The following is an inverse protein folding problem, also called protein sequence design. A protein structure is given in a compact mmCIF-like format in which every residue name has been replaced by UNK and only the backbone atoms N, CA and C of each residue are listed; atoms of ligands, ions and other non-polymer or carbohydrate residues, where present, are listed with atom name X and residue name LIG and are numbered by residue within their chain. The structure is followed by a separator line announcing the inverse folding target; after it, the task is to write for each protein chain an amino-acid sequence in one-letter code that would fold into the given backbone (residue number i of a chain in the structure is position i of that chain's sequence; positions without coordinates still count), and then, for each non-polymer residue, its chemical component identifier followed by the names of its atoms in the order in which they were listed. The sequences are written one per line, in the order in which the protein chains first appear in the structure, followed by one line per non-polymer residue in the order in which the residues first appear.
data_IF_652394849824
#
_entry.id   IF_652394849824
#
_cell.length_a   1.000
_cell.length_b   1.000
_cell.length_c   1.000
_cell.angle_alpha   90.00
_cell.angle_beta   90.00
_cell.angle_gamma   90.00
#
_symmetry.space_group_name_H-M   'P 1'
#
loop_
_entity.id
_entity.type
_entity.pdbx_description
1 polymer ?
#
# COMPACT_ATOMS: atom_id res chain seq x y z
N UNK A 1 2.98 108.36 73.86
CA UNK A 1 4.13 107.87 74.39
C UNK A 1 4.77 106.71 73.80
N UNK A 2 6.29 107.28 73.78
CA UNK A 2 8.15 106.29 73.38
C UNK A 2 7.32 104.49 73.51
N UNK A 3 8.54 104.08 72.79
CA UNK A 3 9.47 103.74 71.33
C UNK A 3 9.97 102.57 71.37
N UNK A 4 10.47 101.45 70.42
CA UNK A 4 11.28 101.16 69.71
C UNK A 4 11.62 99.35 70.25
N UNK A 5 12.09 98.67 69.75
CA UNK A 5 12.01 98.38 68.59
C UNK A 5 12.51 96.70 68.60
N UNK A 6 12.31 96.21 66.66
CA UNK A 6 13.26 95.57 65.84
C UNK A 6 13.38 94.12 66.06
N UNK A 7 13.66 93.36 64.68
CA UNK A 7 13.89 92.36 64.05
C UNK A 7 12.94 91.20 63.59
N UNK A 8 13.44 90.76 62.18
CA UNK A 8 12.79 89.62 62.07
C UNK A 8 13.88 88.46 62.07
N UNK A 9 13.11 87.28 62.55
CA UNK A 9 13.80 86.15 62.89
C UNK A 9 14.05 85.00 61.55
N UNK A 10 14.83 84.22 61.37
CA UNK A 10 15.77 83.71 59.92
C UNK A 10 15.47 82.10 60.01
N UNK A 11 15.71 81.96 58.77
CA UNK A 11 15.00 80.62 58.49
C UNK A 11 15.89 79.14 58.82
N UNK A 12 15.17 78.71 58.97
CA UNK A 12 15.51 76.88 60.01
C UNK A 12 15.54 75.87 59.53
N UNK A 13 16.17 75.45 59.45
CA UNK A 13 16.78 74.12 58.35
C UNK A 13 16.61 72.49 58.80
N UNK A 14 14.69 72.44 58.68
CA UNK A 14 14.38 71.43 59.10
C UNK A 14 14.47 70.42 57.78
N UNK A 15 15.48 70.53 57.30
CA UNK A 15 15.82 69.82 56.10
C UNK A 15 17.39 69.34 55.86
N UNK A 16 18.23 68.86 57.27
CA UNK A 16 19.24 68.12 56.98
C UNK A 16 19.71 66.73 57.60
N UNK A 17 19.69 65.62 56.65
CA UNK A 17 20.12 64.85 56.73
C UNK A 17 21.50 63.89 57.18
N UNK A 18 21.56 63.73 58.63
CA UNK A 18 23.04 62.75 58.93
C UNK A 18 23.20 61.40 58.61
N UNK A 19 24.12 61.42 57.26
CA UNK A 19 24.35 59.52 57.22
C UNK A 19 25.35 59.34 58.24
N UNK A 20 25.13 58.59 58.87
CA UNK A 20 26.37 57.82 59.77
C UNK A 20 27.85 57.56 59.19
N UNK A 21 28.97 57.80 60.01
CA UNK A 21 30.61 57.19 59.59
C UNK A 21 30.99 56.10 58.91
N UNK A 22 31.70 56.45 57.91
CA UNK A 22 32.45 55.59 57.22
C UNK A 22 33.30 54.48 58.19
N UNK A 23 33.03 53.33 58.02
CA UNK A 23 33.63 51.81 58.91
C UNK A 23 34.99 52.23 57.70
N UNK A 24 36.61 52.13 58.63
CA UNK A 24 37.64 51.78 58.08
C UNK A 24 38.06 50.09 57.80
N UNK A 25 37.22 49.53 57.51
CA UNK A 25 37.91 48.21 57.16
C UNK A 25 38.03 47.80 55.72
N UNK A 26 39.24 47.12 55.26
CA UNK A 26 39.24 46.88 53.81
C UNK A 26 37.87 46.19 53.32
N UNK A 27 37.57 47.01 51.95
CA UNK A 27 36.94 46.49 51.69
C UNK A 27 37.07 45.07 51.04
N UNK A 28 36.31 43.76 51.32
CA UNK A 28 36.88 42.03 50.45
C UNK A 28 36.64 42.39 49.16
N UNK A 29 37.66 41.36 48.43
CA UNK A 29 37.76 41.69 46.73
C UNK A 29 36.66 41.62 46.22
N UNK A 30 36.26 42.14 45.14
CA UNK A 30 34.70 41.27 44.36
C UNK A 30 34.98 40.03 44.07
N UNK A 31 36.41 39.39 43.89
CA UNK A 31 36.42 38.05 43.18
C UNK A 31 35.91 36.73 44.31
N UNK A 32 35.64 37.23 45.54
CA UNK A 32 35.03 36.67 46.63
C UNK A 32 33.84 36.52 46.24
N UNK A 33 33.04 37.82 45.75
CA UNK A 33 31.91 38.26 46.08
C UNK A 33 31.04 37.16 44.84
N UNK A 34 31.37 37.07 43.65
CA UNK A 34 31.37 36.64 42.17
C UNK A 34 31.23 34.98 42.08
N UNK A 35 32.23 34.65 42.51
CA UNK A 35 32.36 33.05 42.33
C UNK A 35 31.52 32.60 43.20
N UNK A 36 30.93 31.44 42.90
CA UNK A 36 30.33 30.01 43.73
C UNK A 36 31.05 30.12 44.74
N UNK A 37 31.32 29.40 45.71
CA UNK A 37 32.15 28.97 46.55
C UNK A 37 31.73 27.36 46.03
N UNK A 38 32.72 27.08 45.63
CA UNK A 38 33.36 25.23 45.45
C UNK A 38 33.24 24.09 46.43
N UNK A 39 32.31 23.51 46.18
CA UNK A 39 31.92 23.15 47.23
C UNK A 39 32.88 22.65 48.22
N UNK A 40 34.21 22.61 47.77
CA UNK A 40 35.07 21.48 48.92
C UNK A 40 35.97 22.31 50.01
N UNK A 41 35.58 23.39 50.47
CA UNK A 41 35.72 24.25 51.38
C UNK A 41 34.93 24.86 52.77
N UNK A 42 33.58 24.03 52.59
CA UNK A 42 33.05 24.58 53.36
C UNK A 42 32.84 23.22 54.38
N UNK A 43 33.15 23.09 55.73
CA UNK A 43 32.56 22.08 56.31
C UNK A 43 31.42 21.40 55.96
N UNK A 44 31.70 19.75 55.94
CA UNK A 44 30.86 18.35 55.48
C UNK A 44 29.62 19.03 55.69
N UNK A 45 29.17 19.31 56.93
CA UNK A 45 27.64 19.94 57.00
C UNK A 45 26.69 20.87 56.58
N UNK A 46 27.63 22.07 56.26
CA UNK A 46 27.39 22.94 55.40
C UNK A 46 26.99 23.01 54.29
N UNK A 47 27.94 22.37 53.51
CA UNK A 47 27.74 21.94 52.06
C UNK A 47 26.76 20.69 51.75
N UNK A 48 26.34 19.60 52.67
CA UNK A 48 25.42 18.65 52.96
C UNK A 48 24.21 19.34 53.00
N UNK A 49 23.99 20.86 53.96
CA UNK A 49 22.91 21.74 54.01
C UNK A 49 22.56 22.19 52.79
N UNK A 50 23.25 22.72 52.18
CA UNK A 50 23.43 23.56 50.90
C UNK A 50 22.69 22.44 49.75
N UNK A 51 23.38 21.05 49.89
CA UNK A 51 22.75 20.20 48.63
C UNK A 51 21.50 19.78 49.21
N UNK A 52 21.04 19.81 50.23
CA UNK A 52 19.98 18.90 50.68
C UNK A 52 18.84 20.29 50.53
N UNK A 53 18.84 21.68 50.57
CA UNK A 53 18.17 22.55 50.62
C UNK A 53 17.79 22.82 48.69
N UNK A 54 18.72 22.39 48.20
CA UNK A 54 18.71 22.39 46.86
C UNK A 54 17.74 20.83 46.09
N UNK A 55 18.13 19.68 46.67
CA UNK A 55 17.46 18.58 45.98
C UNK A 55 15.99 18.75 46.43
N UNK A 56 15.24 19.60 47.93
CA UNK A 56 14.05 19.71 48.24
C UNK A 56 13.34 20.48 46.87
N UNK A 57 14.12 21.67 46.83
CA UNK A 57 13.65 22.75 45.39
C UNK A 57 13.56 22.02 44.66
N UNK A 58 14.51 21.23 43.95
CA UNK A 58 14.36 20.12 42.77
C UNK A 58 13.35 19.34 43.25
N UNK A 59 13.07 18.23 44.20
CA UNK A 59 11.80 17.98 44.39
C UNK A 59 10.55 18.53 44.51
N UNK A 60 10.73 20.02 45.29
CA UNK A 60 9.33 20.37 44.78
C UNK A 60 8.87 20.96 43.62
N UNK A 61 10.08 21.25 42.53
CA UNK A 61 9.60 21.57 41.17
C UNK A 61 8.87 20.61 40.40
N UNK A 62 10.08 19.54 40.77
CA UNK A 62 9.56 17.99 40.02
C UNK A 62 7.80 17.66 40.84
N UNK A 63 7.44 17.84 41.80
CA UNK A 63 6.24 17.20 42.41
C UNK A 63 5.27 18.35 41.64
N UNK A 64 5.77 19.97 41.35
CA UNK A 64 4.52 20.94 41.15
C UNK A 64 4.54 20.87 39.36
N UNK A 65 5.47 19.97 38.64
CA UNK A 65 5.24 19.70 38.01
C UNK A 65 4.45 18.79 37.32
N UNK A 66 4.85 17.39 38.07
CA UNK A 66 3.91 16.16 38.04
C UNK A 66 1.99 16.31 38.60
N UNK A 67 1.81 17.60 39.38
CA UNK A 67 1.00 17.73 39.78
C UNK A 67 0.18 18.29 38.41
N UNK A 68 0.86 18.94 38.17
CA UNK A 68 -0.01 20.24 37.19
C UNK A 68 0.40 19.36 35.50
N UNK A 69 1.23 18.70 35.20
CA UNK A 69 1.11 17.75 33.70
C UNK A 69 0.42 16.94 33.75
N UNK A 70 -0.87 16.07 34.20
CA UNK A 70 -1.69 15.76 33.96
C UNK A 70 -3.36 16.62 33.32
N UNK A 71 -3.23 17.59 34.31
CA UNK A 71 -4.42 18.47 33.63
C UNK A 71 -4.15 19.60 32.52
N UNK A 72 -2.63 20.06 32.69
CA UNK A 72 -1.90 20.41 31.54
C UNK A 72 -2.26 19.45 30.13
N UNK A 73 -1.42 17.94 30.01
CA UNK A 73 -1.71 17.45 29.56
C UNK A 73 -2.80 17.01 28.57
N UNK A 74 -3.98 16.75 29.48
CA UNK A 74 -5.61 16.53 29.26
C UNK A 74 -6.29 18.26 28.36
N UNK A 75 -5.83 19.06 28.99
CA UNK A 75 -6.16 20.70 28.37
C UNK A 75 -5.57 20.56 26.76
N UNK A 76 -4.21 20.52 27.13
CA UNK A 76 -4.22 20.22 25.25
C UNK A 76 -4.25 19.13 24.47
N UNK A 77 -4.94 18.11 25.09
CA UNK A 77 -5.33 16.84 24.02
C UNK A 77 -7.07 16.94 23.65
N UNK A 78 -7.49 17.58 24.72
CA UNK A 78 -9.33 18.12 24.42
C UNK A 78 -8.57 19.47 23.68
N UNK A 79 -8.10 20.53 23.66
CA UNK A 79 -7.96 21.59 22.48
C UNK A 79 -7.62 21.01 21.21
N UNK A 80 -6.73 19.88 21.37
CA UNK A 80 -6.06 19.65 19.54
C UNK A 80 -7.39 18.67 19.41
N UNK A 81 -8.18 17.98 20.07
CA UNK A 81 -9.23 17.01 19.77
C UNK A 81 -10.33 18.13 19.05
N UNK A 82 -10.63 19.35 19.91
CA UNK A 82 -11.83 20.19 19.26
C UNK A 82 -11.04 20.77 18.22
N UNK A 83 -9.56 21.37 18.12
CA UNK A 83 -9.40 21.89 16.88
C UNK A 83 -9.57 21.13 15.56
N UNK A 84 -8.83 19.73 15.62
CA UNK A 84 -8.76 18.42 14.90
C UNK A 84 -9.90 18.24 14.56
N UNK A 85 -11.23 17.97 14.88
CA UNK A 85 -12.27 17.80 15.10
C UNK A 85 -13.28 18.86 13.98
N UNK A 86 -12.90 20.37 14.46
CA UNK A 86 -13.45 21.21 13.59
C UNK A 86 -13.19 21.29 12.25
N UNK A 87 -11.56 21.29 12.10
CA UNK A 87 -10.99 20.67 10.66
C UNK A 87 -11.61 19.78 9.64
N UNK A 88 -11.80 18.56 10.45
CA UNK A 88 -12.59 17.49 9.80
C UNK A 88 -13.71 17.62 9.79
N UNK A 89 -14.95 17.80 9.99
CA UNK A 89 -15.91 18.74 10.01
C UNK A 89 -15.96 19.95 9.03
N UNK A 90 -15.17 20.33 8.66
CA UNK A 90 -15.23 21.55 7.85
C UNK A 90 -14.29 20.77 6.14
N UNK A 91 -13.53 20.06 6.39
CA UNK A 91 -13.20 19.47 5.40
C UNK A 91 -13.92 18.21 5.34
N UNK A 92 -14.71 17.62 5.89
CA UNK A 92 -15.99 17.00 5.73
C UNK A 92 -17.06 17.29 4.95
N UNK A 93 -17.55 18.55 5.14
CA UNK A 93 -18.25 19.43 4.24
C UNK A 93 -17.96 19.82 3.06
N UNK A 94 -16.34 20.21 2.93
CA UNK A 94 -16.29 20.70 1.87
C UNK A 94 -15.98 19.21 0.68
N UNK A 95 -15.26 18.32 1.09
CA UNK A 95 -15.43 16.71 0.56
C UNK A 95 -17.18 16.57 -0.05
N UNK A 96 -18.14 16.81 1.37
CA UNK A 96 -19.36 16.19 0.34
C UNK A 96 -19.90 17.29 -0.69
N UNK A 97 -19.53 18.73 -0.11
CA UNK A 97 -19.95 19.50 -1.82
C UNK A 97 -19.12 19.34 -3.12
N UNK A 98 -17.95 18.55 -2.91
CA UNK A 98 -16.94 18.60 -4.18
C UNK A 98 -17.69 17.23 -4.90
N UNK A 99 -17.83 16.26 -3.70
CA UNK A 99 -18.98 14.62 -4.29
C UNK A 99 -19.61 15.04 -4.81
N UNK A 100 -20.77 15.56 -4.39
CA UNK A 100 -22.38 16.47 -5.38
C UNK A 100 -21.62 17.42 -6.43
N UNK A 101 -21.05 18.20 -6.93
CA UNK A 101 -20.54 18.36 -7.62
C UNK A 101 -20.02 17.42 -8.86
N UNK A 102 -19.15 16.56 -8.60
CA UNK A 102 -18.68 15.53 -9.29
C UNK A 102 -20.08 14.61 -9.48
N UNK A 103 -20.68 14.48 -8.40
CA UNK A 103 -22.19 13.37 -8.60
C UNK A 103 -22.82 14.29 -9.94
N UNK A 104 -23.05 15.39 -9.72
CA UNK A 104 -23.80 16.12 -10.80
C UNK A 104 -23.34 16.03 -12.59
N UNK A 105 -22.10 16.39 -12.18
CA UNK A 105 -21.15 16.49 -13.83
C UNK A 105 -21.32 14.61 -14.26
N UNK A 106 -20.74 13.87 -13.41
CA UNK A 106 -20.77 12.42 -13.56
C UNK A 106 -22.32 11.81 -14.05
N UNK A 107 -23.25 12.08 -13.64
CA UNK A 107 -24.86 12.17 -14.05
C UNK A 107 -25.02 12.78 -15.22
N UNK A 108 -25.21 13.98 -15.36
CA UNK A 108 -25.09 14.76 -16.89
C UNK A 108 -23.93 13.96 -17.90
N UNK A 109 -22.78 13.38 -17.56
CA UNK A 109 -22.13 12.91 -18.53
C UNK A 109 -22.56 11.26 -19.37
N UNK A 110 -23.36 10.85 -18.19
CA UNK A 110 -23.74 9.37 -17.91
C UNK A 110 -25.00 9.17 -18.74
N UNK A 111 -26.11 10.18 -18.72
CA UNK A 111 -26.85 10.69 -19.62
C UNK A 111 -26.99 11.03 -21.14
N UNK A 112 -25.42 11.96 -21.38
CA UNK A 112 -25.15 11.92 -22.50
C UNK A 112 -24.82 11.05 -23.44
N UNK A 113 -23.54 10.07 -22.54
CA UNK A 113 -23.18 8.85 -23.31
C UNK A 113 -24.69 7.94 -23.19
N UNK A 114 -25.68 7.90 -22.42
CA UNK A 114 -26.78 6.53 -22.64
C UNK A 114 -27.22 7.05 -23.98
N UNK A 115 -27.70 8.27 -23.95
CA UNK A 115 -28.16 9.30 -24.96
C UNK A 115 -27.85 8.94 -26.26
N UNK A 116 -26.28 8.76 -26.38
CA UNK A 116 -25.69 8.48 -28.30
C UNK A 116 -25.94 7.08 -28.11
N UNK A 117 -25.44 6.19 -27.03
CA UNK A 117 -25.50 5.05 -27.00
C UNK A 117 -26.81 4.32 -27.74
N UNK A 118 -27.85 4.98 -26.70
CA UNK A 118 -29.06 4.21 -27.56
C UNK A 118 -29.53 4.64 -29.26
N UNK A 119 -29.07 6.18 -29.62
CA UNK A 119 -29.08 6.49 -30.66
C UNK A 119 -27.74 6.17 -31.93
N UNK A 120 -26.55 5.45 -31.62
CA UNK A 120 -25.65 5.14 -32.12
C UNK A 120 -26.14 3.77 -32.24
N UNK A 121 -25.44 3.18 -33.44
CA UNK A 121 -25.83 1.24 -33.94
C UNK A 121 -27.34 1.48 -34.79
N UNK A 122 -27.17 -0.26 -35.43
CA UNK A 122 -27.86 -0.50 -36.10
C UNK A 122 -29.46 -1.33 -34.75
N UNK A 123 -29.06 -1.73 -33.30
CA UNK A 123 -29.38 -2.37 -32.82
C UNK A 123 -30.59 -1.62 -31.70
N UNK A 124 -31.24 -1.91 -31.13
CA UNK A 124 -32.56 -0.69 -30.19
C UNK A 124 -32.01 -0.72 -28.77
N UNK A 125 -31.53 0.14 -28.10
CA UNK A 125 -31.21 0.32 -26.63
C UNK A 125 -31.60 -0.87 -26.10
N UNK A 126 -33.30 -1.32 -26.27
CA UNK A 126 -33.41 -3.01 -25.67
C UNK A 126 -32.69 -3.87 -25.69
N UNK A 127 -32.33 -4.09 -27.16
CA UNK A 127 -31.19 -5.07 -27.96
C UNK A 127 -29.62 -5.38 -26.89
N UNK A 128 -29.48 -3.85 -27.18
CA UNK A 128 -27.91 -3.73 -26.58
C UNK A 128 -27.84 -3.82 -24.76
N UNK A 129 -28.70 -3.13 -24.23
CA UNK A 129 -28.99 -3.35 -23.02
C UNK A 129 -29.18 -5.08 -22.61
N UNK A 130 -29.70 -5.98 -23.30
CA UNK A 130 -30.28 -6.91 -22.87
C UNK A 130 -28.40 -7.84 -23.26
N UNK A 131 -28.67 -7.76 -24.23
CA UNK A 131 -26.73 -8.56 -24.85
C UNK A 131 -25.63 -7.73 -23.76
N UNK A 132 -25.52 -6.62 -22.98
CA UNK A 132 -24.83 -6.38 -22.30
C UNK A 132 -24.91 -6.79 -20.98
N UNK A 133 -26.32 -7.65 -20.66
CA UNK A 133 -26.46 -7.77 -19.62
C UNK A 133 -25.77 -9.28 -19.47
N UNK A 134 -26.54 -10.09 -20.69
CA UNK A 134 -25.98 -11.30 -21.25
C UNK A 134 -24.03 -11.69 -21.17
N UNK A 135 -24.26 -10.21 -21.55
CA UNK A 135 -22.18 -10.93 -21.51
C UNK A 135 -21.57 -10.42 -20.39
N UNK A 136 -22.09 -9.20 -19.01
CA UNK A 136 -21.85 -8.98 -17.68
C UNK A 136 -22.13 -10.14 -16.89
N UNK A 137 -23.17 -11.03 -17.01
CA UNK A 137 -23.75 -11.64 -16.55
C UNK A 137 -22.78 -13.91 -16.77
N UNK A 138 -22.59 -13.55 -17.76
CA UNK A 138 -21.82 -14.66 -18.56
C UNK A 138 -20.57 -14.34 -17.48
N UNK A 139 -19.81 -12.84 -17.76
CA UNK A 139 -18.50 -12.65 -17.10
C UNK A 139 -18.47 -13.12 -15.86
N UNK A 140 -19.32 -12.36 -14.90
CA UNK A 140 -19.62 -12.77 -13.59
C UNK A 140 -19.41 -14.27 -13.28
N UNK A 141 -20.56 -14.94 -14.34
CA UNK A 141 -20.04 -16.29 -14.04
C UNK A 141 -18.77 -17.01 -14.11
N UNK A 142 -18.16 -16.70 -15.15
CA UNK A 142 -17.11 -17.17 -15.63
C UNK A 142 -15.67 -16.55 -14.20
N UNK A 143 -15.76 -15.46 -14.24
CA UNK A 143 -14.64 -14.94 -12.59
C UNK A 143 -15.03 -15.10 -11.45
N UNK A 144 -16.48 -15.89 -11.09
CA UNK A 144 -16.30 -16.60 -10.53
C UNK A 144 -14.85 -17.62 -9.70
N UNK A 145 -14.20 -17.48 -8.15
CA UNK A 145 -13.22 -18.11 -7.95
C UNK A 145 -13.22 -19.81 -7.92
N UNK A 146 -14.42 -20.49 -8.12
CA UNK A 146 -15.17 -21.89 -8.61
C UNK A 146 -15.69 -21.62 -9.81
N UNK A 147 -15.73 -20.72 -11.17
CA UNK A 147 -15.70 -20.82 -12.23
C UNK A 147 -15.44 -21.77 -13.36
N UNK A 148 -15.93 -21.96 -14.52
CA UNK A 148 -15.36 -22.92 -15.37
C UNK A 148 -13.63 -22.33 -15.80
N UNK A 149 -13.44 -21.41 -15.66
CA UNK A 149 -12.46 -20.64 -16.30
C UNK A 149 -11.40 -21.09 -15.31
N UNK A 150 -11.56 -20.33 -14.33
CA UNK A 150 -10.72 -20.35 -12.65
C UNK A 150 -10.60 -22.41 -12.70
N UNK A 151 -11.33 -23.13 -13.01
CA UNK A 151 -11.11 -24.64 -12.68
C UNK A 151 -10.31 -25.10 -14.16
N UNK A 152 -9.77 -24.54 -15.45
CA UNK A 152 -9.02 -24.60 -16.31
C UNK A 152 -7.85 -24.09 -15.74
N UNK A 153 -7.67 -22.63 -15.13
CA UNK A 153 -6.68 -22.37 -15.22
C UNK A 153 -5.71 -23.25 -14.03
N UNK A 154 -6.49 -23.38 -13.09
CA UNK A 154 -6.31 -24.62 -11.88
C UNK A 154 -5.49 -25.90 -12.12
N UNK A 155 -6.25 -26.06 -13.22
CA UNK A 155 -5.85 -27.35 -13.82
C UNK A 155 -4.82 -27.59 -14.52
N UNK A 156 -4.47 -25.87 -15.58
CA UNK A 156 -3.21 -25.94 -16.19
C UNK A 156 -1.79 -25.62 -15.00
N UNK A 157 -1.98 -24.82 -13.93
CA UNK A 157 -1.58 -24.49 -13.12
C UNK A 157 -0.56 -25.81 -12.27
N UNK A 158 -1.58 -26.81 -12.29
CA UNK A 158 -1.24 -27.67 -11.35
C UNK A 158 -0.06 -29.01 -12.47
N UNK A 159 -0.54 -28.70 -13.50
CA UNK A 159 0.27 -29.35 -14.25
C UNK A 159 1.62 -28.44 -15.05
N UNK A 160 1.60 -27.20 -14.65
CA UNK A 160 2.31 -26.56 -15.04
C UNK A 160 3.93 -26.76 -13.77
N UNK A 161 2.96 -26.91 -13.10
CA UNK A 161 4.00 -27.12 -11.50
C UNK A 161 4.95 -28.64 -11.66
N UNK A 162 3.56 -29.56 -12.12
CA UNK A 162 4.31 -30.74 -12.12
C UNK A 162 5.38 -30.93 -13.60
N UNK A 163 5.33 -30.17 -14.52
CA UNK A 163 6.57 -29.73 -15.33
C UNK A 163 7.58 -29.21 -15.07
N UNK A 164 7.66 -28.38 -14.17
CA UNK A 164 8.66 -27.74 -13.63
C UNK A 164 9.28 -28.62 -12.57
N UNK A 165 8.70 -29.27 -11.66
CA UNK A 165 9.56 -30.29 -10.69
C UNK A 165 9.72 -31.54 -11.75
N UNK A 166 9.29 -31.75 -12.98
CA UNK A 166 9.80 -32.88 -13.77
C UNK A 166 11.09 -32.44 -13.98
N UNK A 167 11.25 -30.93 -14.83
CA UNK A 167 12.94 -30.64 -15.40
C UNK A 167 13.43 -30.39 -14.07
N UNK A 168 13.04 -29.94 -12.49
CA UNK A 168 14.09 -30.31 -11.58
C UNK A 168 14.73 -31.38 -11.30
N UNK A 169 13.65 -32.58 -11.50
CA UNK A 169 14.02 -33.71 -11.20
C UNK A 169 15.07 -34.51 -12.69
N UNK A 170 15.19 -33.93 -13.73
CA UNK A 170 15.79 -33.96 -14.48
C UNK A 170 17.38 -33.68 -14.65
N UNK A 171 17.37 -32.21 -13.79
CA UNK A 171 18.65 -31.43 -13.35
C UNK A 171 19.49 -32.15 -12.03
N UNK A 172 18.62 -32.90 -11.37
CA UNK A 172 19.27 -33.52 -9.97
C UNK A 172 19.12 -35.11 -10.04
N UNK A 173 20.26 -35.85 -10.45
CA UNK A 173 21.23 -37.17 -10.14
C UNK A 173 20.53 -38.07 -9.43
N UNK A 174 20.19 -37.31 -8.16
CA UNK A 174 19.44 -37.87 -6.59
C UNK A 174 18.02 -37.98 -6.93
N UNK A 175 17.46 -36.86 -7.36
CA UNK A 175 15.77 -37.08 -7.28
C UNK A 175 15.70 -38.12 -8.86
N UNK A 176 16.16 -38.16 -9.58
CA UNK A 176 16.09 -39.09 -11.14
C UNK A 176 16.29 -40.36 -10.54
N UNK A 177 16.74 -40.82 -9.67
CA UNK A 177 16.87 -42.05 -9.05
C UNK A 177 15.89 -42.51 -8.22
N UNK A 178 15.34 -41.49 -7.62
CA UNK A 178 13.76 -41.60 -6.27
C UNK A 178 12.78 -41.54 -6.79
N UNK A 179 12.45 -40.77 -7.69
CA UNK A 179 11.32 -40.57 -8.50
C UNK A 179 11.04 -41.45 -9.62
N UNK A 180 10.62 -42.83 -9.91
CA UNK A 180 10.55 -43.75 -11.39
C UNK A 180 10.57 -42.99 -12.32
N UNK A 181 10.98 -43.70 -13.09
CA UNK A 181 11.02 -43.08 -14.56
C UNK A 181 9.55 -42.66 -14.92
N UNK A 182 8.21 -42.57 -14.63
CA UNK A 182 7.33 -41.95 -14.94
C UNK A 182 7.09 -40.50 -14.53
N UNK A 183 7.98 -39.80 -13.53
CA UNK A 183 7.38 -38.38 -12.53
C UNK A 183 8.13 -38.19 -13.88
N UNK A 184 9.23 -38.11 -14.23
CA UNK A 184 10.54 -37.75 -15.64
C UNK A 184 9.70 -36.95 -16.96
N UNK A 185 8.52 -37.70 -17.05
CA UNK A 185 7.85 -37.05 -18.43
C UNK A 185 6.84 -36.29 -18.10
N UNK A 186 6.34 -34.96 -19.01
CA UNK A 186 5.91 -33.86 -18.72
C UNK A 186 4.25 -34.68 -19.49
N UNK A 187 3.23 -35.39 -19.13
CA UNK A 187 2.07 -35.93 -19.34
C UNK A 187 1.69 -34.41 -20.01
N UNK A 188 0.29 -34.45 -21.83
CA UNK A 188 0.01 -33.86 -22.17
C UNK A 188 -1.14 -33.66 -21.26
N UNK A 189 -1.94 -32.41 -21.07
CA UNK A 189 -3.28 -32.04 -20.53
C UNK A 189 -3.83 -32.79 -21.52
N UNK A 190 -4.90 -33.36 -20.73
CA UNK A 190 -6.24 -34.17 -21.16
C UNK A 190 -7.30 -33.23 -22.47
N UNK A 191 -7.47 -33.99 -23.48
CA UNK A 191 -8.41 -33.64 -23.97
C UNK A 191 -9.83 -32.95 -23.98
N UNK A 192 -10.39 -33.30 -22.63
CA UNK A 192 -11.21 -32.89 -22.04
C UNK A 192 -10.85 -31.24 -21.49
N UNK A 193 -9.81 -31.00 -21.27
CA UNK A 193 -9.22 -29.30 -21.11
C UNK A 193 -9.46 -28.84 -21.76
N UNK A 194 -8.51 -29.22 -23.35
CA UNK A 194 -8.74 -28.82 -24.46
C UNK A 194 -9.71 -28.03 -25.28
N UNK A 195 -10.77 -29.34 -24.92
CA UNK A 195 -12.24 -29.05 -25.56
C UNK A 195 -12.69 -28.26 -24.21
N UNK A 196 -12.58 -27.66 -23.23
CA UNK A 196 -13.03 -26.87 -22.42
C UNK A 196 -12.36 -25.25 -22.52
N UNK A 197 -11.23 -25.37 -23.06
CA UNK A 197 -10.57 -24.36 -23.22
C UNK A 197 -10.78 -23.98 -24.60
N UNK A 198 -11.37 -24.20 -26.00
CA UNK A 198 -11.86 -23.96 -26.75
C UNK A 198 -12.99 -24.09 -27.19
N UNK A 199 -13.97 -24.16 -25.87
CA UNK A 199 -15.32 -23.87 -25.88
C UNK A 199 -15.41 -22.47 -25.05
N UNK A 200 -14.32 -22.49 -24.24
CA UNK A 200 -14.88 -20.96 -23.45
C UNK A 200 -13.92 -19.93 -24.38
N UNK A 201 -12.93 -20.18 -25.20
CA UNK A 201 -12.23 -18.85 -26.20
C UNK A 201 -13.31 -18.83 -27.57
N UNK A 202 -14.39 -19.92 -27.89
CA UNK A 202 -15.38 -19.45 -28.82
C UNK A 202 -16.11 -18.42 -28.28
N UNK A 203 -16.50 -18.81 -26.78
CA UNK A 203 -17.48 -17.97 -26.07
C UNK A 203 -17.43 -16.54 -26.00
N UNK A 204 -15.68 -16.16 -25.44
CA UNK A 204 -15.27 -15.19 -25.32
C UNK A 204 -14.87 -14.45 -26.78
N UNK A 205 -14.31 -15.04 -27.47
CA UNK A 205 -14.36 -14.29 -29.22
C UNK A 205 -16.00 -13.73 -29.26
N UNK A 206 -17.22 -14.61 -29.07
CA UNK A 206 -18.46 -14.32 -29.45
C UNK A 206 -18.89 -12.64 -28.79
N UNK A 207 -18.56 -13.08 -27.29
CA UNK A 207 -18.90 -11.72 -26.61
C UNK A 207 -18.30 -10.48 -27.13
N UNK A 208 -16.57 -10.79 -27.41
CA UNK A 208 -15.80 -9.74 -28.13
C UNK A 208 -16.20 -9.18 -29.45
N UNK A 209 -17.27 -10.15 -29.90
CA UNK A 209 -17.81 -9.51 -31.45
C UNK A 209 -19.25 -8.80 -30.93
N UNK A 210 -20.00 -9.44 -29.89
CA UNK A 210 -21.39 -8.45 -29.14
C UNK A 210 -20.65 -7.33 -28.61
N UNK A 211 -19.30 -7.43 -28.11
CA UNK A 211 -19.38 -6.03 -27.21
C UNK A 211 -18.31 -4.92 -28.46
N UNK A 212 -18.11 -5.27 -29.63
CA UNK A 212 -17.73 -4.60 -30.79
C UNK A 212 -18.80 -3.85 -31.36
N UNK A 213 -20.28 -4.57 -31.46
CA UNK A 213 -21.32 -4.27 -32.20
C UNK A 213 -22.61 -3.24 -31.25
N UNK A 214 -21.95 -3.46 -30.07
CA UNK A 214 -22.71 -2.91 -29.35
C UNK A 214 -22.15 -1.23 -28.45
N UNK A 215 -20.15 -1.26 -28.41
CA UNK A 215 -19.86 -0.84 -28.26
C UNK A 215 -19.52 0.68 -29.45
N UNK A 216 -20.59 1.12 -30.02
CA UNK A 216 -20.70 2.12 -30.74
C UNK A 216 -20.62 3.57 -30.23
N UNK A 217 -19.77 3.70 -29.03
CA UNK A 217 -19.33 5.11 -28.17
C UNK A 217 -17.90 5.35 -28.97
N UNK A 218 -18.17 6.61 -28.95
CA UNK A 218 -16.67 6.90 -29.63
C UNK A 218 -15.86 6.97 -28.71
N UNK A 219 -14.57 6.10 -28.66
CA UNK A 219 -13.28 6.24 -28.06
C UNK A 219 -12.71 7.66 -28.06
N UNK A 220 -13.07 8.45 -27.01
CA UNK A 220 -12.41 9.61 -27.04
C UNK A 220 -11.27 9.59 -27.32
N UNK A 221 -10.50 9.51 -28.46
CA UNK A 221 -8.60 9.40 -28.63
C UNK A 221 -8.23 10.16 -27.26
N UNK A 222 -7.44 10.25 -26.42
CA UNK A 222 -7.09 11.71 -25.54
C UNK A 222 -7.76 11.67 -24.01
N UNK A 223 -8.81 11.01 -24.19
CA UNK A 223 -9.88 11.55 -22.77
C UNK A 223 -9.05 10.57 -21.84
N UNK A 224 -8.33 10.78 -20.40
CA UNK A 224 -7.93 9.43 -19.51
C UNK A 224 -9.22 8.95 -19.34
N UNK A 225 -9.43 7.61 -18.88
CA UNK A 225 -10.37 6.89 -18.48
C UNK A 225 -11.23 7.05 -17.57
N UNK A 226 -10.68 7.76 -16.41
CA UNK A 226 -11.46 8.60 -15.19
C UNK A 226 -12.48 9.53 -15.67
N UNK A 227 -12.24 9.85 -17.10
CA UNK A 227 -13.44 10.86 -17.56
C UNK A 227 -14.23 10.43 -18.13
N UNK A 228 -14.09 9.49 -18.58
CA UNK A 228 -15.10 8.47 -19.08
C UNK A 228 -16.30 8.32 -18.69
N UNK A 229 -17.69 8.21 -18.90
CA UNK A 229 -18.75 8.51 -18.54
C UNK A 229 -18.35 6.61 -17.68
N UNK A 230 -19.25 6.61 -17.21
CA UNK A 230 -19.70 5.35 -16.37
C UNK A 230 -20.07 3.69 -17.21
N UNK A 231 -21.30 4.33 -18.31
CA UNK A 231 -20.97 3.02 -19.30
C UNK A 231 -19.96 3.26 -19.78
N UNK A 232 -19.26 3.67 -20.60
CA UNK A 232 -17.68 3.74 -21.32
C UNK A 232 -16.54 3.13 -20.50
N UNK A 233 -16.64 3.56 -19.05
CA UNK A 233 -15.33 2.19 -18.55
C UNK A 233 -16.05 1.25 -18.01
N UNK A 234 -17.44 0.92 -18.11
CA UNK A 234 -17.96 -0.77 -18.11
C UNK A 234 -17.72 -1.81 -19.64
N UNK A 235 -18.53 -0.71 -20.85
CA UNK A 235 -17.81 -0.98 -21.86
C UNK A 235 -16.09 -1.61 -21.69
N UNK A 236 -15.48 -0.55 -22.02
CA UNK A 236 -14.34 -0.84 -21.97
C UNK A 236 -14.02 -2.32 -20.89
N UNK A 237 -13.94 -1.78 -19.29
CA UNK A 237 -14.08 -2.88 -18.18
C UNK A 237 -14.30 -4.35 -19.11
N UNK A 238 -15.20 -4.23 -19.63
CA UNK A 238 -15.73 -5.76 -20.01
C UNK A 238 -14.74 -6.41 -21.00
N UNK A 239 -14.59 -5.07 -22.55
CA UNK A 239 -14.13 -5.47 -23.13
C UNK A 239 -12.39 -5.87 -23.04
N UNK A 240 -11.43 -5.09 -21.91
CA UNK A 240 -10.07 -5.52 -21.46
C UNK A 240 -10.76 -6.62 -21.06
N UNK A 241 -11.60 -7.46 -19.48
CA UNK A 241 -11.44 -8.50 -19.06
C UNK A 241 -11.23 -9.87 -20.22
N UNK A 242 -12.35 -9.46 -20.87
CA UNK A 242 -12.67 -10.36 -22.01
C UNK A 242 -11.35 -11.00 -23.28
N UNK A 243 -10.61 -9.76 -23.26
CA UNK A 243 -8.99 -9.60 -23.98
C UNK A 243 -8.26 -10.57 -23.04
N UNK A 244 -8.38 -10.05 -21.89
CA UNK A 244 -7.02 -10.45 -21.00
C UNK A 244 -7.46 -12.24 -20.74
N UNK A 245 -9.13 -12.50 -20.47
CA UNK A 245 -9.08 -13.64 -20.59
C UNK A 245 -8.81 -14.79 -21.58
N UNK A 246 -8.83 -13.85 -22.59
CA UNK A 246 -8.30 -14.44 -24.77
C UNK A 246 -6.68 -14.74 -24.26
N UNK A 247 -6.20 -14.08 -23.88
CA UNK A 247 -4.46 -13.60 -23.93
C UNK A 247 -4.14 -14.67 -22.90
N UNK A 248 -4.95 -15.04 -21.75
CA UNK A 248 -4.29 -16.00 -20.73
C UNK A 248 -4.67 -17.17 -21.60
N UNK A 249 -5.87 -17.78 -21.78
CA UNK A 249 -6.23 -18.72 -22.56
C UNK A 249 -5.04 -19.31 -24.01
N UNK A 250 -4.94 -18.57 -24.31
CA UNK A 250 -4.15 -18.12 -25.68
C UNK A 250 -2.48 -18.86 -25.68
N UNK A 251 -1.92 -17.51 -24.09
CA UNK A 251 -0.52 -18.10 -23.86
C UNK A 251 -0.25 -19.36 -23.35
N UNK A 252 -1.49 -20.06 -22.30
CA UNK A 252 -1.65 -21.54 -21.96
C UNK A 252 -1.65 -22.96 -22.68
N UNK A 253 -2.26 -22.55 -24.00
CA UNK A 253 -1.91 -23.52 -24.88
C UNK A 253 -0.49 -23.15 -25.61
N UNK A 254 -0.18 -22.29 -25.91
CA UNK A 254 1.34 -21.64 -26.00
C UNK A 254 2.28 -22.53 -25.35
N UNK A 255 2.39 -22.17 -23.93
CA UNK A 255 3.17 -22.84 -23.24
C UNK A 255 3.31 -24.14 -23.33
N UNK A 256 1.87 -24.99 -23.38
CA UNK A 256 1.82 -26.21 -23.16
C UNK A 256 2.50 -26.96 -25.14
N UNK A 257 2.03 -26.60 -25.91
CA UNK A 257 3.11 -26.55 -27.16
C UNK A 257 4.18 -26.39 -27.06
N UNK A 258 5.16 -25.64 -26.36
CA UNK A 258 5.98 -25.52 -26.32
C UNK A 258 6.98 -26.58 -25.28
N UNK A 259 6.15 -26.57 -23.90
CA UNK A 259 6.82 -27.89 -23.25
C UNK A 259 6.79 -29.19 -23.76
N UNK A 260 5.72 -29.43 -24.65
CA UNK A 260 5.51 -30.58 -25.03
C UNK A 260 6.71 -31.12 -26.15
N UNK A 261 7.09 -29.84 -26.99
CA UNK A 261 8.44 -29.67 -28.24
C UNK A 261 9.39 -29.82 -27.62
N UNK A 262 9.25 -29.11 -26.18
CA UNK A 262 10.58 -29.29 -25.43
C UNK A 262 10.69 -30.90 -25.18
N UNK A 263 9.96 -31.74 -24.72
CA UNK A 263 9.94 -32.83 -24.18
C UNK A 263 10.44 -33.97 -25.28
N UNK A 264 9.71 -33.66 -26.72
CA UNK A 264 10.16 -34.95 -27.59
C UNK A 264 11.94 -34.58 -27.72
N UNK A 265 12.12 -33.19 -28.12
CA UNK A 265 13.79 -32.94 -27.99
C UNK A 265 14.39 -33.50 -27.00
N UNK A 266 14.36 -33.50 -25.83
CA UNK A 266 14.51 -34.08 -24.70
C UNK A 266 15.19 -35.48 -24.77
N UNK A 267 13.54 -36.24 -25.44
CA UNK A 267 13.22 -37.88 -25.45
C UNK A 267 14.01 -38.06 -26.43
N UNK A 268 14.69 -37.47 -27.40
CA UNK A 268 15.14 -37.70 -28.64
C UNK A 268 16.65 -37.83 -28.67
N UNK A 269 16.98 -36.59 -27.41
CA UNK A 269 18.23 -36.93 -27.28
C UNK A 269 18.52 -37.89 -26.12
N UNK A 270 18.40 -38.11 -25.30
CA UNK A 270 18.15 -39.36 -24.55
C UNK A 270 18.53 -40.51 -25.33
N UNK A 271 17.59 -40.62 -25.84
CA UNK A 271 17.74 -41.90 -26.53
C UNK A 271 18.74 -42.10 -27.49
N UNK A 272 18.84 -40.99 -28.29
CA UNK A 272 20.34 -40.98 -28.82
C UNK A 272 21.63 -41.18 -27.72
N UNK A 273 21.62 -40.93 -26.89
CA UNK A 273 22.73 -41.11 -25.67
C UNK A 273 22.96 -42.48 -25.10
N UNK A 274 21.44 -43.16 -24.71
CA UNK A 274 21.07 -44.60 -25.07
C UNK A 274 21.52 -45.45 -26.02
N UNK A 275 21.49 -44.77 -27.28
CA UNK A 275 22.03 -45.94 -28.07
C UNK A 275 23.35 -46.05 -28.37
N UNK A 276 24.16 -44.82 -27.91
CA UNK A 276 26.06 -45.00 -28.17
C UNK A 276 26.53 -45.46 -26.76
N UNK A 277 25.50 -46.48 -25.90
CA UNK A 277 26.31 -46.95 -24.51
C UNK A 277 25.59 -48.75 -24.80
N UNK A 278 24.61 -48.84 -26.03
CA UNK A 278 24.33 -50.40 -26.29
C UNK A 278 25.60 -51.05 -27.14
N UNK A 279 26.48 -51.27 -26.48
CA UNK A 279 27.75 -52.33 -26.79
C UNK A 279 26.43 -54.16 -26.04
N UNK A 280 25.27 -53.66 -26.71
CA UNK A 280 24.41 -55.13 -26.12
C UNK A 280 24.28 -55.85 -26.72
N UNK A 281 24.70 -57.11 -26.92
CA UNK A 281 25.15 -58.37 -27.44
C UNK A 281 23.92 -58.37 -28.61
N UNK A 282 23.42 -58.35 -29.72
CA UNK A 282 22.49 -58.59 -30.11
C UNK A 282 21.82 -60.40 -29.61
N UNK A 283 21.03 -60.29 -29.06
CA UNK A 283 20.03 -61.55 -29.08
C UNK A 283 19.69 -62.58 -30.00
N UNK A 284 20.95 -62.91 -30.24
CA UNK A 284 20.66 -64.01 -31.78
C UNK A 284 21.44 -65.17 -31.00
N UNK A 285 20.88 -66.69 -31.29
CA UNK A 285 21.47 -67.90 -30.56
C UNK A 285 21.83 -68.37 -29.50
N UNK A 286 20.70 -68.52 -28.91
CA UNK A 286 20.17 -69.67 -27.64
C UNK A 286 18.85 -70.55 -27.95
N UNK A 287 19.06 -71.13 -29.37
CA UNK A 287 18.17 -71.78 -29.60
C UNK A 287 18.76 -73.12 -30.33
N UNK A 288 19.76 -73.84 -30.24
CA UNK A 288 20.65 -74.84 -30.66
C UNK A 288 21.20 -75.14 -29.61
N UNK A 289 21.39 -76.90 -29.50
CA UNK A 289 22.02 -77.27 -28.16
C UNK A 289 21.11 -77.19 -26.92
N UNK A 290 20.25 -77.83 -26.06
CA UNK A 290 20.33 -79.36 -25.95
C UNK A 290 18.67 -80.01 -26.26
#
# INVERSE_FOLDING_TARGET
AQAQPRLRPAFSTLQQHYSPAKSQAPKPLTSAIIAPPSPSKLPANIAASAETSRLQAELLQLHLLHRDAGAVQAQWHASAEAKLGTRFEELGRESGRVSERERFAAESDNILALRRWARSGRYGVEDKIQSLDEILTGLWTLSEPAGRYARVVKRFERWADHMCDAEEARHDIGRMLVHGHDSLFIGELDATWREECASLTRRLEIWRARLAEIDDLPTQEGVATAEASSLGRMLAGAGNLVHDMLTELHAMEEIEQLALAREDEWIERVNREGDDDIDTPRAGAVWRVI
#
